data_IF_598166933169
#
_entry.id   IF_598166933169
#
_cell.length_a   1.000
_cell.length_b   1.000
_cell.length_c   1.000
_cell.angle_alpha   90.00
_cell.angle_beta   90.00
_cell.angle_gamma   90.00
#
_symmetry.space_group_name_H-M   'P 1'
#
loop_
_entity.id
_entity.type
_entity.pdbx_description
1 polymer ?
#
# COMPACT_ATOMS: atom_id res chain seq x y z
N UNK A 1 12.07 1.42 -21.62
CA UNK A 1 13.08 1.58 -20.78
C UNK A 1 12.97 1.31 -19.00
N UNK A 2 13.67 1.08 -18.51
CA UNK A 2 13.77 0.50 -17.13
C UNK A 2 14.84 1.21 -16.22
N UNK A 3 14.32 1.81 -15.16
CA UNK A 3 15.54 2.54 -14.85
C UNK A 3 15.74 2.07 -12.69
N UNK A 4 16.59 2.16 -12.37
CA UNK A 4 16.86 2.17 -11.27
C UNK A 4 16.94 3.31 -10.22
N UNK A 5 16.07 3.37 -9.34
CA UNK A 5 15.99 4.79 -8.34
C UNK A 5 16.28 3.91 -7.08
N UNK A 6 17.68 4.46 -6.70
CA UNK A 6 17.52 4.06 -5.14
C UNK A 6 17.42 4.80 -4.08
N UNK A 7 16.27 5.43 -4.04
CA UNK A 7 15.80 6.13 -2.84
C UNK A 7 15.77 5.90 -1.92
N UNK A 8 15.89 6.60 -0.45
CA UNK A 8 15.38 5.90 1.04
C UNK A 8 14.16 6.47 1.35
N UNK A 9 13.69 7.58 1.01
CA UNK A 9 12.61 8.43 1.67
C UNK A 9 11.54 7.67 1.41
N UNK A 10 10.33 8.35 1.52
CA UNK A 10 8.80 7.77 1.26
C UNK A 10 9.09 8.71 -0.06
N UNK A 11 8.23 7.72 -1.40
CA UNK A 11 8.09 8.55 -2.40
C UNK A 11 6.52 7.87 -3.11
N UNK A 12 5.63 9.07 -3.52
CA UNK A 12 4.56 8.48 -4.56
C UNK A 12 4.73 7.53 -5.30
N UNK A 13 4.01 6.35 -5.41
CA UNK A 13 4.32 5.44 -6.42
C UNK A 13 3.40 5.50 -7.33
N UNK A 14 1.94 5.45 -7.24
CA UNK A 14 0.92 5.83 -8.11
C UNK A 14 0.07 6.77 -7.51
N UNK A 15 -0.38 7.11 -8.07
CA UNK A 15 -1.70 8.29 -7.48
C UNK A 15 -2.46 8.48 -8.66
N UNK A 16 -3.98 8.55 -8.82
CA UNK A 16 -4.78 9.16 -9.56
C UNK A 16 -4.87 11.06 -9.50
N UNK A 17 -3.96 11.76 -10.43
CA UNK A 17 -4.11 13.44 -10.42
C UNK A 17 -4.57 13.58 -11.42
N UNK A 18 -4.90 14.63 -11.62
CA UNK A 18 -6.20 15.75 -12.45
C UNK A 18 -6.89 16.08 -12.04
N UNK A 19 -7.92 14.81 -11.48
CA UNK A 19 -9.01 15.18 -10.89
C UNK A 19 -9.11 16.10 -9.49
N UNK A 20 -10.62 16.56 -9.46
CA UNK A 20 -10.62 17.03 -8.13
C UNK A 20 -10.50 16.62 -6.96
N UNK A 21 -10.68 15.45 -7.22
CA UNK A 21 -10.81 13.88 -5.78
C UNK A 21 -9.46 13.05 -6.31
N UNK A 22 -8.72 12.89 -5.52
CA UNK A 22 -7.52 11.80 -5.15
C UNK A 22 -8.68 10.30 -4.70
N UNK A 23 -8.90 9.48 -6.07
CA UNK A 23 -9.29 8.32 -5.81
C UNK A 23 -8.65 7.12 -4.98
N UNK A 24 -7.47 7.32 -5.43
CA UNK A 24 -6.35 6.78 -4.93
C UNK A 24 -4.68 7.24 -4.74
N UNK A 25 -4.13 7.30 -3.83
CA UNK A 25 -2.90 7.87 -3.88
C UNK A 25 -1.67 6.55 -2.34
N UNK A 26 -0.90 6.00 -3.36
CA UNK A 26 -0.45 4.69 -3.15
C UNK A 26 1.26 5.21 -3.35
N UNK A 27 1.91 5.06 -1.60
CA UNK A 27 3.09 5.71 -1.33
C UNK A 27 3.78 4.47 -0.60
N UNK A 28 5.37 3.97 -1.07
CA UNK A 28 6.43 3.39 -1.00
C UNK A 28 7.06 4.12 -0.37
N UNK A 29 7.87 3.08 0.97
CA UNK A 29 8.93 4.12 1.91
C UNK A 29 9.76 3.07 1.94
N UNK A 30 10.81 3.14 1.27
CA UNK A 30 12.40 2.24 1.35
C UNK A 30 13.15 2.47 2.82
N UNK A 31 13.75 1.44 3.33
CA UNK A 31 14.59 1.27 4.28
C UNK A 31 15.72 0.41 3.53
N UNK A 32 16.61 0.44 4.61
CA UNK A 32 17.76 -0.34 4.18
C UNK A 32 17.52 -1.86 4.94
N UNK A 33 17.79 -2.88 4.11
CA UNK A 33 17.61 -4.53 4.95
C UNK A 33 19.32 -4.81 4.21
N UNK A 34 19.99 -4.62 5.85
CA UNK A 34 21.78 -4.62 5.49
C UNK A 34 22.15 -3.66 4.79
N UNK A 35 22.36 -3.88 3.43
CA UNK A 35 23.00 -2.97 1.91
C UNK A 35 22.03 -2.92 1.13
N UNK A 36 20.37 -3.38 0.97
CA UNK A 36 19.46 -3.48 0.42
C UNK A 36 18.33 -2.68 0.27
N UNK A 37 18.45 -1.52 -0.37
CA UNK A 37 16.98 -0.98 -0.35
C UNK A 37 15.95 -1.38 -0.71
N UNK A 38 15.24 -1.63 0.48
CA UNK A 38 14.05 -2.47 0.26
C UNK A 38 12.78 -1.83 0.88
N UNK A 39 11.41 -1.90 0.56
CA UNK A 39 10.10 -1.12 1.06
C UNK A 39 10.05 -1.97 2.38
N UNK A 40 10.08 -1.12 3.12
CA UNK A 40 9.85 -1.13 4.65
C UNK A 40 8.56 -1.02 4.90
N UNK A 41 7.68 -0.33 4.24
CA UNK A 41 6.39 0.45 4.58
C UNK A 41 5.82 1.11 3.33
N UNK A 42 4.64 0.67 3.10
CA UNK A 42 3.41 0.77 2.08
C UNK A 42 2.13 1.98 2.60
N UNK A 43 2.06 2.76 2.59
CA UNK A 43 0.89 3.84 2.56
C UNK A 43 0.07 3.64 1.16
N UNK A 44 -1.37 2.92 1.28
CA UNK A 44 -2.48 3.54 0.91
C UNK A 44 -3.69 4.28 1.43
N UNK A 45 -3.82 5.48 0.82
CA UNK A 45 -5.38 6.10 0.91
C UNK A 45 -6.31 5.83 -0.03
N UNK A 46 -7.37 5.58 0.02
CA UNK A 46 -8.09 5.41 -1.04
C UNK A 46 -9.85 5.26 0.29
N UNK A 47 -11.00 5.62 -0.62
CA UNK A 47 -12.27 5.47 -0.07
C UNK A 47 -12.22 6.20 1.39
N UNK A 48 -12.00 7.08 1.69
CA UNK A 48 -11.48 7.81 2.48
C UNK A 48 -10.72 7.04 4.01
N UNK A 49 -10.26 6.11 3.47
CA UNK A 49 -9.45 5.11 5.09
C UNK A 49 -7.85 5.25 4.27
N UNK A 50 -7.40 5.44 5.38
CA UNK A 50 -5.95 5.55 5.46
C UNK A 50 -5.33 3.76 5.68
N UNK A 51 -4.54 3.15 4.72
CA UNK A 51 -4.32 1.77 5.40
C UNK A 51 -2.72 1.94 5.03
N UNK A 52 -1.55 1.22 5.80
CA UNK A 52 -0.85 0.75 6.17
C UNK A 52 -0.50 -0.44 6.26
N UNK A 53 0.70 -0.47 5.90
CA UNK A 53 1.27 -2.00 5.45
C UNK A 53 2.93 -1.93 6.28
N UNK A 54 3.30 -3.30 7.05
CA UNK A 54 4.42 -2.75 7.46
C UNK A 54 4.73 -3.94 8.19
N UNK A 55 5.71 -4.48 8.30
CA UNK A 55 6.44 -5.83 8.84
C UNK A 55 5.61 -6.83 9.17
N UNK A 56 4.20 -7.49 8.08
CA UNK A 56 3.43 -8.29 8.29
C UNK A 56 2.33 -8.09 8.89
N UNK A 57 2.21 -6.69 9.47
CA UNK A 57 0.96 -5.58 10.15
C UNK A 57 0.41 -4.39 8.89
N UNK A 58 -1.04 -5.22 9.05
CA UNK A 58 -2.12 -4.32 8.53
C UNK A 58 -2.97 -3.30 9.61
N UNK A 59 -2.93 -1.88 9.68
CA UNK A 59 -3.57 -0.97 10.21
C UNK A 59 -4.24 -0.21 9.08
N UNK A 60 -5.97 0.03 9.67
CA UNK A 60 -6.53 0.96 8.76
C UNK A 60 -6.68 1.76 9.85
N UNK A 61 -6.77 3.09 9.53
CA UNK A 61 -6.91 4.39 10.33
C UNK A 61 -6.05 4.19 11.59
N UNK A 62 -4.57 3.99 11.59
CA UNK A 62 -3.91 4.02 12.66
C UNK A 62 -4.46 2.30 13.83
N UNK A 63 -5.63 1.78 13.06
CA UNK A 63 -5.96 0.79 14.17
C UNK A 63 -5.74 -0.37 13.88
N UNK A 64 -5.05 -1.69 14.14
CA UNK A 64 -4.26 -2.70 13.79
C UNK A 64 -5.94 -3.86 13.56
N UNK A 65 -6.18 -4.28 12.12
CA UNK A 65 -6.79 -5.18 11.68
C UNK A 65 -6.36 -6.15 11.73
N UNK A 66 -7.42 -7.32 11.58
CA UNK A 66 -7.48 -8.95 11.19
C UNK A 66 -7.69 -8.57 9.87
N UNK A 67 -7.14 -9.90 9.29
CA UNK A 67 -7.43 -10.34 8.07
C UNK A 67 -8.50 -11.40 7.97
N UNK A 68 -9.49 -11.57 6.87
CA UNK A 68 -9.63 -10.79 5.92
C UNK A 68 -10.72 -9.02 6.69
N UNK A 69 -10.71 -8.53 5.69
CA UNK A 69 -11.08 -6.54 6.27
C UNK A 69 -12.10 -6.53 5.03
N UNK A 70 -13.17 -6.05 5.38
CA UNK A 70 -13.59 -5.72 4.25
C UNK A 70 -14.65 -4.19 4.89
N UNK A 71 -14.28 -3.10 3.68
CA UNK A 71 -15.41 -1.56 4.03
C UNK A 71 -15.56 -1.22 2.84
N UNK A 72 -16.69 -0.88 2.63
CA UNK A 72 -16.63 0.43 1.44
C UNK A 72 -16.24 -0.27 0.45
N UNK A 73 -16.79 -1.17 -0.44
CA UNK A 73 -15.90 -1.95 -1.90
C UNK A 73 -14.63 -1.97 -1.54
N UNK A 74 -14.00 -2.03 -0.71
CA UNK A 74 -12.29 -2.32 -0.68
C UNK A 74 -12.51 -3.60 0.11
N UNK A 75 -11.46 -4.39 0.08
CA UNK A 75 -11.56 -6.24 0.57
C UNK A 75 -9.84 -6.05 0.66
N UNK A 76 -9.39 -6.63 1.81
CA UNK A 76 -8.14 -6.79 2.05
C UNK A 76 -8.17 -8.53 2.90
N UNK A 77 -7.20 -9.29 1.99
CA UNK A 77 -6.93 -10.47 2.20
C UNK A 77 -5.95 -11.29 2.30
N UNK A 78 -5.43 -12.09 2.89
CA UNK A 78 -4.24 -13.28 3.32
C UNK A 78 -3.92 -14.13 2.13
N UNK A 79 -3.18 -14.07 1.07
CA UNK A 79 -3.37 -15.24 -0.13
C UNK A 79 -1.73 -15.57 -0.98
N UNK A 80 -1.37 -16.32 0.33
CA UNK A 80 -0.24 -17.34 -0.72
C UNK A 80 1.03 -16.52 -0.14
N UNK A 81 1.20 -15.47 0.89
CA UNK A 81 2.34 -15.30 1.24
C UNK A 81 2.50 -13.47 1.27
N UNK A 82 1.54 -13.15 0.37
CA UNK A 82 0.83 -11.73 0.15
C UNK A 82 -0.52 -11.27 0.70
N UNK A 83 -0.24 -9.61 1.36
CA UNK A 83 -1.35 -8.95 1.52
C UNK A 83 -2.30 -8.51 0.25
N UNK A 84 -3.17 -9.30 -0.81
CA UNK A 84 -4.18 -8.53 -1.54
C UNK A 84 -4.94 -7.35 -1.32
N UNK A 85 -4.75 -6.19 -1.48
CA UNK A 85 -5.74 -5.09 -0.96
C UNK A 85 -6.72 -5.09 -2.80
N UNK A 86 -7.92 -4.99 -2.09
CA UNK A 86 -9.14 -4.55 -4.02
C UNK A 86 -10.11 -3.56 -3.65
N UNK A 87 -9.97 -2.51 -4.65
CA UNK A 87 -10.96 -1.66 -4.29
C UNK A 87 -11.77 -1.91 -5.87
N UNK A 88 -13.11 -1.88 -5.07
CA UNK A 88 -14.12 -2.27 -6.42
C UNK A 88 -13.88 -1.29 -7.28
N UNK A 89 -13.72 -1.64 -8.64
CA UNK A 89 -13.40 -1.09 -10.23
C UNK A 89 -12.10 -0.37 -10.21
N UNK A 90 -11.48 -0.11 -9.53
CA UNK A 90 -10.58 1.04 -9.41
C UNK A 90 -9.06 0.32 -9.00
N UNK A 91 -8.51 -0.38 -7.97
CA UNK A 91 -7.09 -0.53 -7.57
C UNK A 91 -7.25 -2.60 -7.17
N UNK A 92 -6.28 -2.89 -7.67
CA UNK A 92 -5.51 -3.90 -7.08
C UNK A 92 -4.18 -4.00 -6.69
N UNK A 93 -3.67 -4.40 -5.19
CA UNK A 93 -2.53 -3.93 -4.46
C UNK A 93 -2.03 -5.31 -3.97
N UNK A 94 -0.87 -5.88 -4.75
CA UNK A 94 -0.21 -7.01 -3.89
C UNK A 94 0.74 -6.73 -3.21
N UNK A 95 1.24 -7.27 -2.07
CA UNK A 95 2.38 -6.68 -1.27
C UNK A 95 2.81 -8.20 -0.31
N UNK A 96 3.91 -8.66 -0.53
CA UNK A 96 4.49 -9.73 0.40
C UNK A 96 4.86 -9.38 1.69
N UNK A 97 5.77 -8.52 1.76
CA UNK A 97 6.69 -7.91 2.42
C UNK A 97 8.11 -8.34 2.97
#
# INVERSE_FOLDING_TARGET
DVFRFPGLCNYVFSSHCGATYEDFNIQLRRGLEGSRPTVTYVLLRAQGLVIELSNGSVLVNGHREKLPYSRAGLLMEKSSGYVKISIRLVLTFLWNG
#
